data_IF_916747374324
#
_entry.id   IF_916747374324
#
_cell.length_a   1.000
_cell.length_b   1.000
_cell.length_c   1.000
_cell.angle_alpha   90.00
_cell.angle_beta   90.00
_cell.angle_gamma   90.00
#
_symmetry.space_group_name_H-M   'P 1'
#
loop_
_entity.id
_entity.type
_entity.pdbx_description
1 polymer ?
#
# COMPACT_ATOMS: atom_id res chain seq x y z
N UNK A 1 10.76 16.44 6.60
CA UNK A 1 9.48 15.94 6.43
C UNK A 1 9.95 15.31 5.19
N UNK A 2 9.81 13.85 4.66
CA UNK A 2 9.78 13.55 3.35
C UNK A 2 8.68 14.31 2.96
N UNK A 3 9.12 14.46 1.10
CA UNK A 3 8.17 14.74 0.39
C UNK A 3 7.01 13.32 -0.49
N UNK A 4 5.93 14.15 -0.40
CA UNK A 4 4.86 12.87 -0.75
C UNK A 4 3.79 13.83 -1.43
N UNK A 5 3.06 13.19 -2.13
CA UNK A 5 2.04 13.86 -3.06
C UNK A 5 0.57 13.26 -2.51
N UNK A 6 -0.52 13.31 -2.81
CA UNK A 6 -1.80 12.88 -2.77
C UNK A 6 -1.98 12.10 -3.72
N UNK A 7 -2.45 10.89 -4.07
CA UNK A 7 -2.28 9.84 -5.24
C UNK A 7 -4.10 9.17 -5.16
N UNK A 8 -4.66 9.43 -4.15
CA UNK A 8 -5.92 9.18 -3.88
C UNK A 8 -7.15 9.93 -3.42
N UNK A 9 -8.07 9.94 -3.61
CA UNK A 9 -9.09 11.05 -2.55
C UNK A 9 -9.87 9.55 -2.62
N UNK A 10 -10.82 10.42 -1.21
CA UNK A 10 -12.52 9.77 -1.00
C UNK A 10 -13.07 10.47 -2.06
N UNK A 11 -14.52 10.33 -1.99
CA UNK A 11 -15.45 11.12 -2.53
C UNK A 11 -15.60 12.35 -1.82
N UNK A 12 -15.44 12.55 -0.89
CA UNK A 12 -16.01 13.93 -0.01
C UNK A 12 -14.33 14.64 -0.98
N UNK A 13 -13.42 14.41 -1.61
CA UNK A 13 -11.71 14.59 -1.78
C UNK A 13 -11.04 14.93 -0.63
N UNK A 14 -11.28 14.46 0.39
CA UNK A 14 -9.89 14.00 1.73
C UNK A 14 -9.02 12.87 0.72
N UNK A 15 -7.73 13.52 1.36
CA UNK A 15 -6.42 12.49 0.77
C UNK A 15 -7.09 11.10 1.58
N UNK A 16 -7.37 10.16 0.47
CA UNK A 16 -6.99 8.57 0.80
C UNK A 16 -5.51 7.78 0.95
N UNK A 17 -4.63 8.27 -0.13
CA UNK A 17 -3.31 7.55 0.07
C UNK A 17 -2.46 8.40 -0.56
N UNK A 18 -1.56 8.23 0.50
CA UNK A 18 -0.52 9.50 0.21
C UNK A 18 0.67 8.25 -0.75
N UNK A 19 1.37 9.05 -1.57
CA UNK A 19 2.81 8.57 -2.60
C UNK A 19 4.07 9.48 -1.61
N UNK A 20 4.99 8.77 -0.88
CA UNK A 20 5.86 9.07 -0.59
C UNK A 20 7.28 9.26 -1.37
N UNK A 21 8.44 9.89 -1.48
CA UNK A 21 9.52 9.81 -1.97
C UNK A 21 10.47 8.45 -1.55
N UNK A 22 10.92 7.61 -2.13
CA UNK A 22 11.50 6.34 -1.53
C UNK A 22 12.87 6.86 -0.71
N UNK A 23 13.05 8.13 -0.59
CA UNK A 23 14.15 8.32 0.21
C UNK A 23 13.78 9.92 0.92
N UNK A 24 14.15 9.63 2.38
CA UNK A 24 14.07 11.07 3.06
C UNK A 24 15.19 12.73 2.76
N UNK A 25 15.05 13.90 2.30
CA UNK A 25 16.20 14.72 2.63
C UNK A 25 17.88 14.48 2.51
N UNK A 26 17.82 13.82 3.78
CA UNK A 26 18.77 13.31 4.53
C UNK A 26 19.43 11.92 4.22
N UNK A 27 18.65 11.33 2.76
CA UNK A 27 18.85 10.13 1.99
C UNK A 27 18.16 8.65 2.89
N UNK A 28 17.93 8.53 3.90
CA UNK A 28 17.53 7.81 4.83
C UNK A 28 16.25 7.13 3.89
N UNK A 29 16.14 5.75 3.51
CA UNK A 29 15.00 4.98 3.16
C UNK A 29 13.87 5.28 3.56
N UNK A 30 12.71 5.28 2.78
CA UNK A 30 11.45 5.30 3.41
C UNK A 30 11.09 3.88 3.27
N UNK A 31 10.08 3.78 4.40
CA UNK A 31 9.71 2.21 5.14
C UNK A 31 8.76 1.70 3.85
N UNK A 32 8.04 2.76 3.08
CA UNK A 32 6.79 2.40 2.05
C UNK A 32 6.43 3.89 1.23
N UNK A 33 6.28 3.43 -0.14
CA UNK A 33 5.89 4.50 -1.00
C UNK A 33 4.60 4.84 -0.83
N UNK A 34 3.23 3.90 -0.48
CA UNK A 34 1.90 4.24 -0.52
C UNK A 34 1.95 4.16 1.22
N UNK A 35 0.91 5.41 1.68
CA UNK A 35 0.55 5.04 3.03
C UNK A 35 -1.00 5.32 2.80
N UNK A 36 -1.93 4.19 3.64
CA UNK A 36 -3.19 4.81 3.36
C UNK A 36 -3.51 6.19 4.72
N UNK A 37 -4.08 7.02 4.22
CA UNK A 37 -4.55 8.07 5.20
C UNK A 37 -5.87 7.71 5.42
N UNK A 38 -6.79 7.55 5.07
CA UNK A 38 -8.44 7.64 5.24
C UNK A 38 -8.70 6.53 6.31
N UNK A 39 -9.26 7.73 7.29
CA UNK A 39 -9.66 6.91 8.87
C UNK A 39 -10.32 5.73 9.04
N UNK A 40 -11.48 5.87 7.88
CA UNK A 40 -12.69 4.98 7.50
C UNK A 40 -12.04 3.05 6.95
N UNK A 41 -11.52 3.75 6.40
CA UNK A 41 -10.77 3.01 5.39
C UNK A 41 -9.76 1.72 6.14
N UNK A 42 -9.15 2.83 6.67
CA UNK A 42 -7.67 2.12 7.93
C UNK A 42 -8.64 1.37 9.25
N UNK A 43 -9.49 2.08 9.71
CA UNK A 43 -10.26 1.46 10.76
C UNK A 43 -11.00 -0.38 10.48
N UNK A 44 -11.55 -0.01 9.08
CA UNK A 44 -11.83 -0.94 8.57
C UNK A 44 -11.23 -2.19 8.39
N UNK A 45 -10.34 -1.92 8.25
CA UNK A 45 -8.89 -2.67 7.96
C UNK A 45 -8.42 -3.14 9.10
N UNK A 46 -8.40 -2.45 9.96
CA UNK A 46 -8.10 -2.93 11.67
C UNK A 46 -8.48 -3.76 11.83
N UNK A 47 -10.46 -3.70 11.69
CA UNK A 47 -11.03 -4.45 12.40
C UNK A 47 -10.70 -6.24 11.06
N UNK A 48 -10.54 -6.12 9.89
CA UNK A 48 -10.42 -7.14 9.30
C UNK A 48 -9.09 -7.69 9.97
N UNK A 49 -8.06 -7.19 9.95
CA UNK A 49 -6.62 -7.69 10.77
C UNK A 49 -6.70 -8.14 12.13
N UNK A 50 -7.49 -7.27 12.79
CA UNK A 50 -7.71 -8.17 13.99
C UNK A 50 -8.58 -9.26 14.12
N UNK A 51 -9.30 -9.91 13.12
CA UNK A 51 -10.07 -10.91 12.88
C UNK A 51 -9.50 -12.28 11.95
N UNK A 52 -7.63 -12.04 12.25
CA UNK A 52 -6.75 -12.85 11.46
C UNK A 52 -6.89 -12.53 9.47
N UNK A 53 -6.97 -11.57 9.16
CA UNK A 53 -7.00 -11.19 7.47
C UNK A 53 -5.79 -11.08 7.31
N UNK A 54 -4.62 -10.94 7.90
CA UNK A 54 -3.50 -11.07 6.98
C UNK A 54 -3.75 -12.54 6.86
N UNK A 55 -3.57 -13.79 7.44
CA UNK A 55 -3.56 -14.86 7.34
C UNK A 55 -4.11 -15.20 6.28
N UNK A 56 -5.52 -15.14 6.31
CA UNK A 56 -6.42 -15.54 5.41
C UNK A 56 -6.04 -14.68 4.05
N UNK A 57 -5.72 -13.68 3.77
CA UNK A 57 -5.11 -13.09 3.09
C UNK A 57 -3.74 -13.80 2.19
N UNK A 58 -3.18 -14.06 2.82
CA UNK A 58 -2.06 -15.13 2.31
C UNK A 58 -2.31 -16.14 2.05
N UNK A 59 -3.27 -17.31 2.28
CA UNK A 59 -3.72 -18.63 1.92
C UNK A 59 -4.40 -18.42 0.78
N UNK A 60 -5.61 -17.01 0.71
CA UNK A 60 -6.28 -17.12 -0.42
C UNK A 60 -6.08 -16.49 -1.40
N UNK A 61 -4.25 -15.58 -1.81
CA UNK A 61 -4.12 -15.32 -2.13
C UNK A 61 -2.27 -15.97 -3.35
N UNK A 62 -2.05 -16.87 -1.65
CA UNK A 62 -0.99 -16.96 -1.96
C UNK A 62 0.28 -17.14 -2.26
N UNK A 63 1.54 -17.34 -1.82
CA UNK A 63 2.80 -16.52 -1.15
C UNK A 63 3.34 -16.07 -2.74
N UNK A 64 3.37 -16.89 -3.75
CA UNK A 64 3.71 -16.64 -5.30
C UNK A 64 3.29 -15.83 -5.49
N UNK A 65 2.33 -15.64 -5.35
CA UNK A 65 1.07 -13.69 -5.99
C UNK A 65 1.99 -12.68 -4.98
N UNK A 66 1.70 -13.14 -3.93
CA UNK A 66 2.59 -12.04 -2.74
C UNK A 66 3.90 -11.62 -3.20
N UNK A 67 4.60 -12.27 -4.03
CA UNK A 67 6.19 -12.13 -4.39
C UNK A 67 6.27 -11.36 -5.37
N UNK A 68 5.50 -11.51 -6.76
CA UNK A 68 5.15 -11.21 -7.76
C UNK A 68 4.72 -9.57 -7.31
N UNK A 69 3.71 -9.34 -6.51
CA UNK A 69 3.66 -8.05 -6.00
C UNK A 69 4.39 -7.29 -5.51
N UNK A 70 5.00 -8.12 -4.39
CA UNK A 70 6.86 -7.47 -3.97
C UNK A 70 7.25 -6.81 -4.70
N UNK A 71 8.37 -7.63 -5.71
CA UNK A 71 8.46 -7.10 -6.70
C UNK A 71 8.45 -6.01 -7.50
N UNK A 72 7.03 -5.95 -8.10
CA UNK A 72 6.58 -4.76 -8.61
C UNK A 72 6.66 -4.02 -8.32
N UNK A 73 6.34 -3.74 -6.76
CA UNK A 73 6.42 -2.65 -5.78
C UNK A 73 7.76 -1.97 -5.49
N UNK A 74 8.66 -2.94 -5.49
CA UNK A 74 10.42 -2.84 -5.45
C UNK A 74 10.87 -2.23 -6.85
N UNK A 75 9.86 -2.69 -7.74
CA UNK A 75 10.82 -2.00 -9.07
C UNK A 75 10.12 -0.39 -9.25
N UNK A 76 9.09 -0.23 -9.06
CA UNK A 76 8.18 1.38 -9.09
C UNK A 76 9.33 1.87 -7.86
N UNK A 77 9.57 1.38 -6.82
CA UNK A 77 10.29 2.39 -5.94
C UNK A 77 11.83 2.64 -6.73
N UNK A 78 12.23 1.71 -6.76
CA UNK A 78 13.51 1.57 -7.60
C UNK A 78 13.63 2.54 -8.46
N UNK A 79 12.73 2.60 -9.31
CA UNK A 79 12.66 3.59 -10.69
C UNK A 79 12.50 5.11 -9.95
N UNK A 80 12.10 5.48 -9.09
CA UNK A 80 11.78 6.71 -8.21
C UNK A 80 13.32 7.01 -7.93
N UNK A 81 14.00 6.22 -7.41
CA UNK A 81 15.45 6.63 -6.32
C UNK A 81 15.99 7.12 -7.92
N UNK A 82 16.51 8.86 -7.29
CA UNK A 82 17.69 9.75 -8.25
C UNK A 82 18.68 8.85 -8.76
N UNK A 83 19.13 9.01 -10.06
CA UNK A 83 20.21 8.46 -10.94
C UNK A 83 21.32 8.87 -10.26
N UNK A 84 22.69 7.98 -9.60
CA UNK A 84 23.54 8.58 -9.26
C UNK A 84 23.48 8.06 -7.38
N UNK A 85 22.33 8.08 -6.96
CA UNK A 85 22.06 7.50 -5.13
C UNK A 85 23.51 6.49 -5.05
N UNK A 86 24.61 7.05 -4.35
CA UNK A 86 25.16 6.63 -3.25
C UNK A 86 24.88 6.09 -1.76
N UNK A 87 23.76 6.46 -1.53
CA UNK A 87 23.26 6.28 0.05
C UNK A 87 22.94 4.77 0.36
N UNK A 88 22.38 4.80 1.53
CA UNK A 88 21.18 3.30 1.58
C UNK A 88 20.50 3.23 0.58
N UNK A 89 19.97 2.12 0.64
CA UNK A 89 18.83 2.21 -0.60
C UNK A 89 17.46 1.24 0.37
N UNK A 90 16.24 1.67 0.24
CA UNK A 90 15.12 1.07 0.77
C UNK A 90 15.13 -0.42 0.08
N UNK A 91 14.84 -1.37 0.57
CA UNK A 91 14.77 -3.25 0.37
C UNK A 91 13.53 -3.29 1.05
N UNK A 92 13.00 -4.75 0.42
CA UNK A 92 11.41 -5.18 0.67
C UNK A 92 10.76 -4.88 -0.85
N UNK A 93 9.78 -5.50 -0.33
CA UNK A 93 8.27 -5.04 -1.47
C UNK A 93 7.33 -4.11 -0.82
N UNK A 94 5.87 -4.41 -0.60
CA UNK A 94 4.94 -3.64 -0.18
C UNK A 94 5.08 -3.88 1.48
N UNK A 95 4.86 -2.78 1.79
CA UNK A 95 5.15 -1.84 3.46
C UNK A 95 6.34 -2.90 4.24
N UNK A 96 7.48 -3.15 3.08
CA UNK A 96 9.23 -2.50 3.63
C UNK A 96 9.18 -4.30 4.20
N UNK A 97 8.53 -5.25 4.05
CA UNK A 97 8.29 -6.38 4.38
C UNK A 97 9.01 -7.40 2.83
N UNK A 98 10.41 -8.62 3.75
CA UNK A 98 11.10 -8.58 2.71
C UNK A 98 9.94 -10.53 2.18
N UNK A 99 8.95 -10.91 2.78
CA UNK A 99 7.88 -12.09 2.90
C UNK A 99 6.90 -11.52 2.99
N UNK A 100 5.89 -12.36 2.91
CA UNK A 100 4.89 -12.47 3.23
C UNK A 100 3.85 -11.42 3.24
N UNK A 101 2.51 -11.02 4.10
CA UNK A 101 2.05 -9.94 4.13
C UNK A 101 2.08 -9.14 5.97
N UNK A 102 2.70 -8.02 5.57
CA UNK A 102 3.10 -7.89 7.13
C UNK A 102 1.79 -6.85 7.60
N UNK A 103 0.91 -6.36 6.59
CA UNK A 103 -0.30 -5.35 7.29
C UNK A 103 -0.95 -5.22 5.43
N UNK A 104 -2.72 -5.22 5.75
CA UNK A 104 -3.54 -5.16 4.51
C UNK A 104 -3.72 -4.11 4.52
N UNK A 105 -2.99 -2.70 5.20
CA UNK A 105 -2.86 -1.30 4.99
C UNK A 105 -2.26 -0.92 3.52
N UNK A 106 -1.19 -1.42 3.67
CA UNK A 106 0.05 -1.16 2.53
C UNK A 106 -0.21 -1.59 1.51
N UNK A 107 -0.88 -2.92 1.38
CA UNK A 107 -1.48 -3.66 0.35
C UNK A 107 -2.40 -3.14 -0.33
N UNK A 108 -3.07 -2.69 0.03
CA UNK A 108 -4.03 -1.74 0.03
C UNK A 108 -4.12 -0.65 -0.62
N UNK A 109 -3.12 0.32 0.09
CA UNK A 109 -2.90 2.03 -0.42
C UNK A 109 -2.17 1.92 -1.88
N UNK A 110 -1.38 0.75 -1.65
CA UNK A 110 -0.28 0.25 -3.10
C UNK A 110 -1.57 -0.31 -3.93
N UNK A 111 -2.59 -0.47 -4.56
CA UNK A 111 -3.77 -1.38 -4.77
C UNK A 111 -4.62 0.17 -4.96
N UNK A 112 -4.84 0.96 -4.23
CA UNK A 112 -5.66 1.89 -4.61
C UNK A 112 -4.98 2.79 -5.41
N UNK A 113 -3.57 2.83 -5.31
CA UNK A 113 -3.07 3.98 -6.10
C UNK A 113 -2.40 3.48 -7.29
N UNK A 114 -3.29 2.12 -8.00
CA UNK A 114 -3.20 1.73 -9.15
C UNK A 114 -1.94 0.42 -9.03
N UNK A 115 -1.43 0.09 -8.15
CA UNK A 115 -0.47 -0.99 -8.15
C UNK A 115 -1.16 -2.61 -8.66
N UNK A 116 -0.75 -3.40 -9.09
CA UNK A 116 -0.73 -4.53 -9.75
C UNK A 116 -0.70 -5.17 -8.24
N UNK A 117 -1.72 -5.26 -7.16
CA UNK A 117 -1.54 -6.13 -5.79
C UNK A 117 -2.83 -6.88 -5.49
N UNK A 118 -2.55 -8.18 -5.70
CA UNK A 118 -3.89 -9.41 -5.38
C UNK A 118 -4.32 -9.34 -4.02
N UNK A 119 -2.94 -8.89 -2.90
CA UNK A 119 -3.67 -8.88 -1.56
C UNK A 119 -4.70 -7.59 -1.43
N UNK A 120 -3.86 -6.64 -2.17
CA UNK A 120 -4.97 -5.06 -1.81
C UNK A 120 -5.80 -5.35 -2.92
N UNK A 121 -6.39 -6.15 -4.19
CA UNK A 121 -7.84 -6.80 -4.33
C UNK A 121 -8.45 -7.46 -3.32
N UNK A 122 -7.93 -8.95 -2.67
CA UNK A 122 -8.35 -9.57 -1.96
C UNK A 122 -8.61 -8.90 -0.58
N UNK A 123 -8.58 -7.41 -0.12
CA UNK A 123 -9.16 -6.65 0.85
C UNK A 123 -10.22 -5.78 0.28
N UNK A 124 -9.87 -5.22 -0.83
CA UNK A 124 -11.62 -4.64 -1.59
C UNK A 124 -12.21 -5.95 -1.32
N UNK A 125 -12.61 -6.65 -1.55
CA UNK A 125 -13.38 -8.00 -1.61
C UNK A 125 -13.80 -8.33 -0.07
N UNK A 126 -12.95 -7.98 0.62
CA UNK A 126 -13.32 -8.83 2.24
C UNK A 126 -14.44 -7.69 2.71
N UNK A 127 -13.60 -6.55 2.35
CA UNK A 127 -14.39 -4.86 3.07
C UNK A 127 -15.73 -5.14 2.25
N UNK A 128 -16.31 -5.41 1.10
CA UNK A 128 -17.19 -5.41 0.91
C UNK A 128 -18.49 -6.68 1.03
N UNK A 129 -17.89 -7.80 0.90
CA UNK A 129 -18.30 -8.88 1.50
C UNK A 129 -18.76 -8.87 2.74
N UNK A 130 -18.07 -8.22 3.74
CA UNK A 130 -18.43 -8.35 5.17
C UNK A 130 -18.69 -6.91 5.87
N UNK A 131 -19.25 -6.08 4.88
CA UNK A 131 -20.25 -4.65 4.92
C UNK A 131 -19.63 -3.67 6.42
N UNK A 132 -18.11 -3.92 5.80
CA UNK A 132 -16.93 -2.84 6.37
C UNK A 132 -16.78 -1.83 5.41
N UNK A 133 -16.95 -1.89 4.10
CA UNK A 133 -16.70 -1.08 3.31
C UNK A 133 -16.90 0.84 3.71
N UNK A 134 -16.90 1.31 3.42
CA UNK A 134 -17.27 2.91 3.63
C UNK A 134 -17.95 3.41 2.74
N UNK A 135 -18.98 4.01 2.99
CA UNK A 135 -20.40 4.66 1.74
C UNK A 135 -19.38 5.02 1.21
N UNK A 136 -18.06 5.92 1.32
CA UNK A 136 -17.54 6.82 0.88
C UNK A 136 -16.52 5.76 -0.34
N UNK A 137 -16.75 5.32 -1.13
CA UNK A 137 -15.21 4.55 -1.73
C UNK A 137 -14.19 5.38 -2.76
N UNK A 138 -12.74 4.85 -2.49
CA UNK A 138 -11.65 6.01 -3.18
C UNK A 138 -12.34 6.02 -4.82
N UNK A 139 -11.37 7.03 -5.11
CA UNK A 139 -11.28 7.49 -6.16
C UNK A 139 -9.54 8.19 -7.06
N UNK A 140 -9.26 7.09 -7.71
CA UNK A 140 -8.13 7.48 -7.91
C UNK A 140 -7.84 9.34 -8.51
N UNK A 141 -6.81 9.97 -8.50
CA UNK A 141 -6.21 11.07 -9.33
C UNK A 141 -5.81 10.57 -10.46
N UNK A 142 -6.21 10.72 -11.84
CA UNK A 142 -6.28 10.36 -13.08
C UNK A 142 -4.64 11.54 -13.36
N UNK A 143 -3.74 11.18 -13.41
CA UNK A 143 -2.54 12.10 -14.20
C UNK A 143 -2.43 12.53 -15.38
#
# INVERSE_FOLDING_TARGET
MGAFSVVVLSTSGDPAVLRNEPLLPDGTPMPTLYWLCDPAIRSAIGTLESQGGVREAEAAVGLDAVRVAHDGYAAIRDAAIPVGHVGPRPSGGVGGTREGVKCLHAHYAHWLAGGADPVGEWVHAQLNERGLMPADAPVRIES
#
